data_IF_380249705335
#
_entry.id   IF_380249705335
#
_cell.length_a   1.000
_cell.length_b   1.000
_cell.length_c   1.000
_cell.angle_alpha   90.00
_cell.angle_beta   90.00
_cell.angle_gamma   90.00
#
_symmetry.space_group_name_H-M   'P 1'
#
loop_
_entity.id
_entity.type
_entity.pdbx_description
1 polymer ?
#
# COMPACT_ATOMS: atom_id res chain seq x y z
N UNK A 1 11.24 24.16 9.99
CA UNK A 1 12.97 23.71 9.03
C UNK A 1 12.31 21.91 9.00
N UNK A 2 12.76 22.14 7.49
CA UNK A 2 11.74 20.86 6.85
C UNK A 2 13.42 19.68 7.09
N UNK A 3 12.94 18.77 8.17
CA UNK A 3 13.76 17.65 8.21
C UNK A 3 14.15 16.91 7.06
N UNK A 4 15.82 16.91 6.69
CA UNK A 4 16.15 16.19 5.45
C UNK A 4 16.06 14.96 6.42
N UNK A 5 15.55 14.39 5.24
CA UNK A 5 15.67 12.42 5.90
C UNK A 5 16.97 12.26 4.98
N UNK A 6 17.97 11.71 5.31
CA UNK A 6 19.05 10.98 4.35
C UNK A 6 18.38 10.14 4.28
N UNK A 7 18.31 9.56 2.54
CA UNK A 7 17.91 8.03 2.09
C UNK A 7 18.84 6.77 3.16
N UNK A 8 17.90 5.81 3.49
CA UNK A 8 18.52 4.68 3.96
C UNK A 8 18.38 3.63 3.39
N UNK A 9 18.84 2.04 3.17
CA UNK A 9 18.66 1.48 2.41
C UNK A 9 17.48 1.07 3.31
N UNK A 10 16.08 0.06 2.79
CA UNK A 10 14.95 -0.44 3.50
C UNK A 10 14.27 0.75 4.27
N UNK A 11 14.79 1.86 3.88
CA UNK A 11 14.41 3.16 4.69
C UNK A 11 12.71 3.77 4.29
N UNK A 12 12.84 3.61 2.93
CA UNK A 12 11.14 3.37 2.05
C UNK A 12 10.60 2.24 1.47
N UNK A 13 9.35 1.56 2.04
CA UNK A 13 8.84 0.85 1.92
C UNK A 13 7.27 1.35 0.91
N UNK A 14 7.43 2.66 0.72
CA UNK A 14 5.85 3.41 0.62
C UNK A 14 5.63 3.11 -0.85
N UNK A 15 4.82 2.34 -1.65
CA UNK A 15 4.39 2.05 -3.26
C UNK A 15 5.09 3.18 -4.14
N UNK A 16 5.53 2.98 -5.16
CA UNK A 16 5.91 4.11 -6.26
C UNK A 16 4.50 4.54 -6.95
N UNK A 17 3.76 3.64 -7.24
CA UNK A 17 2.58 3.07 -8.65
C UNK A 17 1.27 2.84 -7.83
N UNK A 18 1.54 2.88 -6.36
CA UNK A 18 0.07 2.76 -5.60
C UNK A 18 -0.52 1.16 -5.96
N UNK A 19 0.42 0.37 -5.90
CA UNK A 19 0.23 -1.15 -5.93
C UNK A 19 0.89 -1.40 -4.03
N UNK A 20 0.82 -2.88 -4.06
CA UNK A 20 1.54 -3.15 -3.20
C UNK A 20 3.14 -3.64 -3.44
N UNK A 21 4.35 -3.20 -2.15
CA UNK A 21 5.57 -2.74 -2.18
C UNK A 21 5.81 -4.11 -1.18
N UNK A 22 7.05 -4.76 -1.56
CA UNK A 22 7.46 -6.02 -1.12
C UNK A 22 8.97 -6.01 -0.67
N UNK A 23 9.66 -6.43 -0.04
CA UNK A 23 11.06 -6.49 0.10
C UNK A 23 11.16 -8.07 -0.34
N UNK A 24 12.30 -8.40 -1.20
CA UNK A 24 12.51 -9.61 -1.43
C UNK A 24 13.50 -10.51 -0.23
N UNK A 25 13.25 -11.72 0.17
CA UNK A 25 14.55 -12.40 1.00
C UNK A 25 15.88 -11.71 1.10
N UNK A 26 16.52 -11.31 -0.25
CA UNK A 26 17.97 -11.44 -0.04
C UNK A 26 18.06 -10.01 0.60
N UNK A 27 16.96 -9.55 0.60
CA UNK A 27 17.12 -7.78 1.24
C UNK A 27 17.74 -6.84 0.21
N UNK A 28 18.01 -7.15 -0.60
CA UNK A 28 18.19 -6.07 -2.16
C UNK A 28 17.17 -5.49 -3.08
N UNK A 29 16.83 -6.62 -3.68
CA UNK A 29 15.18 -6.54 -4.21
C UNK A 29 14.52 -6.01 -3.53
N UNK A 30 13.55 -4.92 -4.12
CA UNK A 30 12.35 -4.68 -3.84
C UNK A 30 10.90 -4.60 -4.81
N UNK A 31 10.00 -4.60 -5.03
CA UNK A 31 8.92 -5.21 -5.91
C UNK A 31 7.61 -4.62 -5.64
N UNK A 32 6.97 -4.23 -6.44
CA UNK A 32 5.87 -3.36 -6.55
C UNK A 32 4.75 -3.91 -7.72
N UNK A 33 3.81 -4.98 -7.02
CA UNK A 33 2.82 -5.53 -8.23
C UNK A 33 1.45 -3.90 -8.02
N UNK A 34 1.32 -3.60 -9.06
CA UNK A 34 0.01 -2.79 -9.50
C UNK A 34 -1.16 -3.76 -9.81
N UNK A 35 -2.18 -3.32 -10.24
CA UNK A 35 -3.33 -3.94 -10.85
C UNK A 35 -4.26 -2.61 -11.45
N UNK A 36 -3.54 -1.66 -12.32
CA UNK A 36 -3.89 -0.35 -12.49
C UNK A 36 -5.12 -0.61 -13.28
N UNK A 37 -5.65 -1.40 -14.06
CA UNK A 37 -6.99 -1.63 -14.53
C UNK A 37 -7.52 -2.94 -15.02
N UNK A 38 -8.48 -3.19 -15.43
CA UNK A 38 -8.84 -4.38 -15.95
C UNK A 38 -7.80 -5.20 -16.77
N UNK A 39 -7.87 -6.25 -16.63
CA UNK A 39 -6.98 -7.00 -17.37
C UNK A 39 -5.14 -7.24 -17.57
N UNK A 40 -4.95 -5.96 -16.69
CA UNK A 40 -3.29 -5.64 -16.40
C UNK A 40 -2.90 -5.97 -15.36
N UNK A 41 -1.96 -6.58 -15.00
CA UNK A 41 -1.07 -6.74 -13.92
C UNK A 41 0.24 -5.92 -14.24
N UNK A 42 1.17 -5.43 -13.54
CA UNK A 42 2.74 -4.95 -13.66
C UNK A 42 3.19 -5.08 -12.68
N UNK A 43 4.50 -5.76 -12.28
CA UNK A 43 4.91 -5.43 -11.41
C UNK A 43 6.51 -4.73 -11.57
N UNK A 44 6.52 -4.13 -10.80
CA UNK A 44 7.89 -3.12 -10.69
C UNK A 44 8.85 -3.45 -10.40
N UNK A 45 10.07 -3.63 -10.54
CA UNK A 45 11.13 -3.93 -9.39
C UNK A 45 12.43 -2.65 -9.16
N UNK A 46 13.13 -2.85 -7.59
CA UNK A 46 13.57 -1.61 -7.53
C UNK A 46 15.09 -2.14 -5.95
N UNK A 47 15.84 -1.49 -6.18
CA UNK A 47 16.96 -1.84 -5.45
C UNK A 47 16.48 -1.42 -3.75
N UNK A 48 17.34 -1.77 -3.03
CA UNK A 48 17.45 -1.41 -1.47
C UNK A 48 16.94 0.19 -0.87
N UNK A 49 17.31 1.12 -1.90
CA UNK A 49 16.74 2.64 -2.02
C UNK A 49 15.36 2.52 -2.38
N UNK A 50 14.45 1.76 -2.68
CA UNK A 50 13.69 1.58 -3.96
C UNK A 50 14.06 2.91 -5.26
N UNK A 51 15.38 2.45 -5.78
CA UNK A 51 15.40 2.89 -7.10
C UNK A 51 15.17 1.82 -8.14
N UNK A 52 14.71 2.15 -9.28
CA UNK A 52 13.93 1.29 -10.20
C UNK A 52 15.52 0.59 -10.56
N UNK A 53 15.37 -0.75 -10.68
CA UNK A 53 16.73 -1.85 -11.32
C UNK A 53 16.94 -1.10 -12.75
N UNK A 54 18.21 -1.54 -12.92
CA UNK A 54 18.47 -1.74 -14.63
C UNK A 54 17.43 -2.33 -15.32
N UNK A 55 17.00 -1.93 -17.10
CA UNK A 55 16.99 -3.04 -18.03
C UNK A 55 17.08 -3.83 -17.99
N UNK A 56 18.65 -4.38 -17.91
CA UNK A 56 19.20 -5.62 -17.80
C UNK A 56 18.93 -6.05 -17.05
N UNK A 57 18.47 -6.16 -15.79
CA UNK A 57 18.62 -6.75 -14.47
C UNK A 57 16.78 -7.09 -14.85
N UNK A 58 16.59 -6.26 -14.87
CA UNK A 58 15.04 -6.94 -15.42
C UNK A 58 14.06 -7.59 -16.24
N UNK A 59 15.44 -7.36 -17.55
CA UNK A 59 15.20 -8.75 -18.37
C UNK A 59 16.15 -10.05 -17.98
N UNK A 60 16.87 -9.93 -17.16
CA UNK A 60 17.45 -11.07 -16.62
C UNK A 60 16.09 -11.74 -15.40
N UNK A 61 15.04 -11.06 -14.92
CA UNK A 61 13.97 -11.86 -13.99
C UNK A 61 13.33 -12.69 -14.98
N UNK A 62 13.32 -13.96 -14.29
CA UNK A 62 12.20 -14.48 -14.62
C UNK A 62 11.08 -14.51 -13.40
N UNK A 63 9.89 -14.73 -14.69
CA UNK A 63 8.36 -13.94 -13.53
C UNK A 63 7.13 -14.74 -14.09
N UNK A 64 6.42 -15.26 -13.15
CA UNK A 64 5.10 -15.32 -13.96
C UNK A 64 3.95 -15.24 -12.34
N UNK A 65 2.63 -14.94 -13.05
CA UNK A 65 1.65 -14.54 -12.34
C UNK A 65 0.53 -15.96 -12.47
N UNK A 66 0.51 -16.02 -11.32
CA UNK A 66 -0.60 -17.06 -10.66
C UNK A 66 -1.78 -16.76 -10.39
N UNK A 67 -3.22 -17.41 -10.57
CA UNK A 67 -4.16 -16.64 -11.09
C UNK A 67 -5.01 -17.77 -9.79
N UNK A 68 -4.67 -19.00 -10.12
CA UNK A 68 -5.80 -20.23 -8.88
C UNK A 68 -4.92 -21.41 -9.25
N UNK A 69 -4.61 -21.23 -7.56
CA UNK A 69 -3.75 -22.39 -6.88
C UNK A 69 -4.40 -23.33 -6.42
N UNK A 70 -4.78 -24.51 -6.16
CA UNK A 70 -5.30 -25.86 -5.48
C UNK A 70 -3.77 -26.23 -4.40
N UNK A 71 -4.19 -26.35 -3.05
CA UNK A 71 -3.59 -26.34 -1.85
C UNK A 71 -4.00 -28.27 -1.89
N UNK A 72 -3.31 -28.63 -2.01
CA UNK A 72 -3.01 -30.36 -1.48
C UNK A 72 -2.62 -30.48 -0.01
N UNK A 73 -3.75 -30.86 0.78
CA UNK A 73 -3.73 -31.02 2.61
C UNK A 73 -2.35 -32.23 2.37
N UNK A 74 -2.72 -32.90 1.81
CA UNK A 74 -1.30 -34.27 1.68
C UNK A 74 -0.21 -33.94 2.20
N UNK A 75 0.25 -33.13 1.02
CA UNK A 75 1.45 -32.57 0.60
C UNK A 75 1.85 -31.34 1.09
N UNK A 76 0.67 -30.63 1.57
CA UNK A 76 0.87 -28.93 2.17
C UNK A 76 1.63 -28.45 0.93
N UNK A 77 1.28 -28.54 -0.23
CA UNK A 77 1.84 -28.07 -1.70
C UNK A 77 0.75 -27.19 -2.29
N UNK A 78 1.07 -26.16 -2.59
CA UNK A 78 0.17 -25.31 -3.41
C UNK A 78 0.70 -25.68 -4.92
N UNK A 79 -0.34 -26.64 -5.57
CA UNK A 79 -0.34 -26.72 -7.24
C UNK A 79 -0.86 -25.60 -7.97
N UNK A 80 -0.23 -25.52 -9.30
CA UNK A 80 -0.64 -24.15 -10.05
C UNK A 80 -1.67 -24.64 -10.91
N UNK A 81 -2.90 -23.98 -10.87
CA UNK A 81 -3.91 -24.45 -11.74
C UNK A 81 -3.48 -23.37 -13.06
N UNK A 82 -3.19 -22.18 -13.24
CA UNK A 82 -3.66 -21.09 -13.69
C UNK A 82 -2.27 -20.11 -13.64
N UNK A 83 -1.38 -19.98 -14.45
CA UNK A 83 -0.50 -18.58 -14.52
C UNK A 83 -0.56 -18.49 -15.68
N UNK A 84 -0.08 -16.95 -15.56
CA UNK A 84 0.56 -16.40 -16.92
C UNK A 84 1.89 -15.71 -16.67
N UNK A 85 2.52 -15.83 -17.97
CA UNK A 85 4.17 -15.12 -17.75
C UNK A 85 3.87 -13.60 -17.22
N UNK A 86 5.07 -13.19 -16.81
CA UNK A 86 5.32 -11.63 -16.62
C UNK A 86 6.28 -11.48 -17.67
N UNK A 87 6.17 -10.69 -18.66
CA UNK A 87 7.21 -10.33 -19.54
C UNK A 87 7.77 -8.96 -19.69
N UNK A 88 9.11 -8.17 -20.03
CA UNK A 88 9.39 -7.18 -19.87
C UNK A 88 8.56 -6.34 -20.65
N UNK A 89 7.97 -5.33 -20.14
CA UNK A 89 7.66 -4.34 -20.87
C UNK A 89 8.36 -3.85 -21.97
N UNK A 90 7.85 -3.15 -23.40
CA UNK A 90 8.75 -2.30 -24.38
C UNK A 90 9.76 -1.41 -23.94
N UNK A 91 9.10 -0.80 -22.90
CA UNK A 91 10.12 0.26 -22.09
C UNK A 91 11.15 -0.15 -20.97
N UNK A 92 11.05 -1.42 -20.95
CA UNK A 92 11.92 -2.16 -19.88
C UNK A 92 11.90 -2.32 -18.35
N UNK A 93 11.00 -0.90 -17.98
CA UNK A 93 10.71 -0.26 -16.52
C UNK A 93 10.11 -1.35 -15.94
N UNK A 94 8.93 -2.40 -16.53
CA UNK A 94 8.63 -3.57 -15.35
C UNK A 94 8.05 -4.71 -16.41
N UNK A 95 7.94 -5.72 -15.29
CA UNK A 95 7.29 -6.87 -16.46
C UNK A 95 5.61 -6.38 -16.22
N UNK A 96 5.04 -7.31 -17.45
CA UNK A 96 3.32 -7.37 -17.60
C UNK A 96 3.15 -8.50 -17.85
N UNK A 97 1.59 -8.68 -17.36
CA UNK A 97 0.93 -9.87 -17.50
C UNK A 97 -0.56 -9.52 -17.83
N UNK A 98 -1.00 -10.00 -18.47
CA UNK A 98 -2.42 -10.31 -18.96
C UNK A 98 -3.30 -11.38 -18.59
N UNK A 99 -4.44 -10.76 -17.62
CA UNK A 99 -4.84 -11.73 -16.65
C UNK A 99 -6.91 -11.50 -16.92
N UNK A 100 -6.89 -11.22 -17.54
CA UNK A 100 -8.35 -10.92 -17.81
C UNK A 100 -9.19 -9.77 -16.63
N UNK A 101 -10.51 -10.01 -16.78
CA UNK A 101 -11.44 -9.20 -15.67
C UNK A 101 -11.53 -10.13 -14.86
N UNK A 102 -10.60 -10.12 -13.35
CA UNK A 102 -10.96 -10.41 -11.98
C UNK A 102 -11.71 -9.72 -11.23
N UNK A 103 -12.52 -10.59 -10.33
CA UNK A 103 -13.51 -10.16 -9.94
C UNK A 103 -12.23 -9.16 -8.53
N UNK A 104 -13.09 -8.13 -7.64
CA UNK A 104 -12.72 -7.72 -6.55
C UNK A 104 -12.92 -8.52 -4.95
N UNK A 105 -12.38 -9.52 -4.63
CA UNK A 105 -10.99 -8.61 -4.13
C UNK A 105 -9.93 -9.39 -5.10
N UNK A 106 -9.25 -8.99 -6.13
CA UNK A 106 -8.16 -9.92 -6.89
C UNK A 106 -6.94 -10.13 -6.60
N UNK A 107 -7.25 -11.60 -5.87
CA UNK A 107 -5.79 -12.24 -5.17
C UNK A 107 -4.94 -12.79 -6.74
N UNK A 108 -3.93 -12.82 -6.43
CA UNK A 108 -2.76 -13.03 -7.35
C UNK A 108 -1.26 -13.02 -6.66
N UNK A 109 -0.81 -14.23 -7.40
CA UNK A 109 0.44 -14.82 -6.60
C UNK A 109 1.49 -14.70 -7.74
N UNK A 110 2.65 -13.73 -7.10
CA UNK A 110 4.29 -13.79 -8.28
C UNK A 110 4.84 -14.76 -7.92
N UNK A 111 5.34 -15.46 -8.85
CA UNK A 111 6.24 -16.30 -8.82
C UNK A 111 7.34 -15.45 -9.15
N UNK A 112 8.82 -15.38 -8.87
CA UNK A 112 9.60 -14.78 -9.74
C UNK A 112 10.83 -15.23 -8.96
N UNK A 113 12.10 -15.63 -9.58
CA UNK A 113 13.46 -15.49 -9.81
C UNK A 113 14.14 -14.45 -10.51
N UNK A 114 15.31 -13.66 -9.32
CA UNK A 114 15.57 -12.06 -9.88
C UNK A 114 16.88 -12.56 -10.63
N UNK A 115 17.01 -13.76 -10.54
CA UNK A 115 18.33 -14.24 -11.53
C UNK A 115 18.18 -15.32 -11.92
N UNK A 116 18.88 -16.10 -12.97
CA UNK A 116 18.41 -17.47 -13.49
C UNK A 116 19.21 -18.22 -12.73
N UNK A 117 19.78 -18.16 -12.00
CA UNK A 117 20.46 -19.21 -10.95
C UNK A 117 19.83 -19.00 -9.03
N UNK A 118 19.35 -18.11 -9.18
CA UNK A 118 18.54 -17.34 -7.96
C UNK A 118 17.53 -18.47 -7.29
N UNK A 119 17.39 -18.82 -5.73
CA UNK A 119 15.84 -19.18 -5.93
C UNK A 119 14.38 -18.35 -6.01
N UNK A 120 13.38 -19.38 -6.58
CA UNK A 120 12.41 -18.54 -6.69
C UNK A 120 11.70 -18.23 -5.47
N UNK A 121 10.86 -17.00 -5.39
CA UNK A 121 10.51 -16.49 -4.47
C UNK A 121 8.63 -16.47 -4.75
N UNK A 122 7.98 -15.84 -3.92
CA UNK A 122 6.58 -15.91 -3.81
C UNK A 122 5.97 -14.77 -3.26
N UNK A 123 5.41 -13.97 -3.65
CA UNK A 123 4.35 -12.74 -3.22
C UNK A 123 3.01 -13.02 -3.20
N UNK A 124 2.72 -12.90 -2.50
CA UNK A 124 0.92 -12.50 -2.75
C UNK A 124 0.21 -11.21 -2.81
N UNK A 125 -0.67 -11.16 -3.80
CA UNK A 125 -1.00 -9.85 -3.39
C UNK A 125 -2.59 -10.33 -3.65
N UNK A 126 -3.10 -8.83 -3.17
CA UNK A 126 -4.82 -8.59 -2.92
C UNK A 126 -5.15 -7.29 -3.28
N UNK A 127 -5.71 -7.22 -4.10
CA UNK A 127 -6.22 -5.91 -4.36
C UNK A 127 -7.50 -6.00 -4.27
N UNK A 128 -7.79 -4.98 -3.51
CA UNK A 128 -9.23 -4.54 -3.39
C UNK A 128 -10.26 -3.66 -4.38
N UNK A 129 -9.16 -2.97 -5.09
CA UNK A 129 -10.15 -2.19 -5.74
C UNK A 129 -8.60 -2.02 -7.20
N UNK A 130 -8.75 -1.32 -8.33
CA UNK A 130 -7.72 -1.15 -9.01
C UNK A 130 -6.22 -0.15 -8.16
N UNK A 131 -5.07 -0.19 -8.86
CA UNK A 131 -4.00 0.88 -8.07
C UNK A 131 -3.93 1.83 -8.86
N UNK A 132 -3.82 3.18 -7.98
CA UNK A 132 -4.18 4.31 -8.54
C UNK A 132 -2.06 5.15 -7.49
N UNK A 133 -1.70 5.31 -9.24
CA UNK A 133 -0.44 6.58 -8.49
C UNK A 133 -0.48 7.27 -7.39
N UNK A 134 -0.04 7.45 -6.38
CA UNK A 134 0.13 8.14 -5.37
C UNK A 134 0.37 9.54 -6.04
N UNK A 135 -0.76 10.36 -5.67
CA UNK A 135 -0.11 11.80 -6.18
C UNK A 135 0.18 12.77 -5.00
N UNK A 136 1.91 12.29 -5.29
CA UNK A 136 2.92 12.86 -4.39
C UNK A 136 2.61 14.36 -5.09
N UNK A 137 1.79 15.54 -3.80
CA UNK A 137 1.74 16.91 -3.69
C UNK A 137 3.27 17.57 -4.87
N UNK A 138 3.27 17.42 -5.86
CA UNK A 138 4.11 18.46 -6.53
C UNK A 138 4.40 19.68 -5.72
N UNK A 139 5.50 19.94 -4.97
CA UNK A 139 6.38 20.95 -4.39
C UNK A 139 6.11 21.60 -5.55
N UNK A 140 5.17 22.63 -5.99
CA UNK A 140 5.11 23.44 -6.87
C UNK A 140 5.78 24.54 -6.20
N UNK A 141 7.08 24.74 -6.28
CA UNK A 141 8.05 25.75 -7.11
C UNK A 141 7.55 26.61 -7.68
N UNK A 142 6.38 27.57 -7.88
CA UNK A 142 6.22 29.05 -8.28
C UNK A 142 7.43 29.82 -8.26
N UNK A 143 8.32 29.36 -9.29
CA UNK A 143 8.98 30.70 -10.03
C UNK A 143 8.55 30.64 -11.29
N UNK A 144 7.76 31.91 -11.61
CA UNK A 144 6.98 32.18 -12.82
C UNK A 144 7.47 33.25 -14.02
N UNK A 145 7.81 31.56 -15.15
CA UNK A 145 8.58 32.12 -15.99
C UNK A 145 7.13 32.07 -16.54
N UNK A 146 7.21 34.04 -17.06
CA UNK A 146 6.23 34.16 -18.19
C UNK A 146 6.11 33.61 -19.54
N UNK A 147 4.78 33.00 -20.14
CA UNK A 147 4.77 32.46 -21.42
C UNK A 147 4.95 33.56 -22.34
N UNK A 148 5.41 33.60 -23.45
CA UNK A 148 5.43 34.99 -24.13
C UNK A 148 3.82 34.74 -25.11
N UNK A 149 3.17 35.59 -25.07
CA UNK A 149 2.03 36.02 -25.73
C UNK A 149 1.83 35.90 -27.38
N UNK A 150 0.32 35.31 -27.91
CA UNK A 150 0.17 34.85 -29.03
C UNK A 150 0.23 36.00 -29.75
N UNK A 151 0.58 36.33 -31.25
CA UNK A 151 -0.12 37.09 -31.70
C UNK A 151 -1.00 36.44 -32.75
N UNK A 152 -1.97 37.31 -33.24
CA UNK A 152 -3.64 37.30 -33.58
C UNK A 152 -3.56 36.66 -34.97
N UNK A 153 -4.75 35.59 -35.21
CA UNK A 153 -4.93 35.23 -36.75
C UNK A 153 -6.72 36.00 -36.17
N UNK A 154 -6.77 36.88 -37.48
CA UNK A 154 -8.51 37.69 -37.86
C UNK A 154 -9.00 36.09 -39.10
N UNK A 155 -10.35 36.18 -38.12
CA UNK A 155 -11.30 35.75 -39.19
C UNK A 155 -12.69 35.74 -39.05
N UNK A 156 -13.76 36.32 -39.42
CA UNK A 156 -14.86 36.77 -39.07
C UNK A 156 -15.62 35.56 -40.21
N UNK A 157 -17.32 35.57 -39.87
CA UNK A 157 -18.25 35.55 -39.16
C UNK A 157 -19.60 34.96 -39.29
N UNK A 158 -19.96 34.87 -38.66
CA UNK A 158 -21.67 34.60 -38.88
C UNK A 158 -22.72 33.28 -39.42
N UNK A 159 -23.79 32.93 -38.46
CA UNK A 159 -24.97 32.10 -39.22
C UNK A 159 -25.63 31.64 -38.05
N UNK A 160 -26.03 31.99 -37.73
CA UNK A 160 -27.75 31.46 -36.65
C UNK A 160 -28.98 31.31 -37.93
N UNK A 161 -29.89 30.20 -37.77
CA UNK A 161 -31.10 30.36 -37.19
C UNK A 161 -31.88 28.82 -36.77
N UNK A 162 -32.78 29.40 -35.87
CA UNK A 162 -33.58 27.90 -35.45
C UNK A 162 -34.78 28.30 -36.10
N UNK A 163 -35.56 27.70 -36.33
CA UNK A 163 -36.59 27.12 -35.25
C UNK A 163 -37.40 25.46 -35.32
N UNK A 164 -37.77 24.96 -34.73
CA UNK A 164 -39.38 24.24 -34.34
C UNK A 164 -39.17 22.60 -34.09
N UNK A 165 -38.99 21.99 -33.28
CA UNK A 165 -40.28 21.44 -32.03
C UNK A 165 -41.41 20.48 -33.38
N UNK A 166 -41.50 19.65 -33.40
CA UNK A 166 -41.53 18.74 -32.14
C UNK A 166 -42.21 17.37 -32.42
N UNK A 167 -42.25 16.01 -31.70
CA UNK A 167 -43.53 14.87 -31.38
C UNK A 167 -43.16 13.77 -32.18
N UNK A 168 -43.16 12.44 -31.87
CA UNK A 168 -43.70 11.68 -30.73
C UNK A 168 -42.95 10.67 -30.72
N UNK A 169 -42.30 9.44 -29.69
CA UNK A 169 -43.68 8.54 -28.54
C UNK A 169 -42.00 8.17 -27.68
N UNK A 170 -42.73 7.28 -26.49
CA UNK A 170 -43.86 7.27 -25.74
C UNK A 170 -43.55 6.69 -23.74
N UNK A 171 -44.21 6.81 -23.18
CA UNK A 171 -44.41 6.00 -22.35
C UNK A 171 -43.33 5.99 -21.24
N UNK A 172 -43.50 6.78 -19.64
CA UNK A 172 -44.21 6.55 -18.69
C UNK A 172 -43.91 5.11 -17.93
N UNK A 173 -43.25 5.39 -16.82
CA UNK A 173 -44.53 5.37 -15.37
C UNK A 173 -43.75 5.38 -14.01
N UNK A 174 -43.69 6.24 -13.45
CA UNK A 174 -43.81 6.32 -12.00
C UNK A 174 -42.92 5.59 -10.99
N UNK A 175 -41.78 6.00 -10.27
CA UNK A 175 -41.39 5.82 -8.86
C UNK A 175 -42.35 5.60 -7.75
N UNK A 176 -41.95 4.77 -7.12
CA UNK A 176 -42.31 5.42 -5.36
C UNK A 176 -41.15 3.93 -4.38
N UNK A 177 -39.91 4.14 -4.12
CA UNK A 177 -39.88 3.75 -2.65
C UNK A 177 -39.51 2.69 -2.63
N UNK A 178 -38.31 1.95 -2.09
CA UNK A 178 -37.69 1.06 -1.36
C UNK A 178 -36.40 1.18 -0.71
N UNK A 179 -35.77 0.60 0.65
CA UNK A 179 -35.27 1.62 1.50
C UNK A 179 -34.01 2.02 1.63
N UNK A 180 -33.40 2.89 2.27
CA UNK A 180 -31.85 3.19 2.61
C UNK A 180 -31.25 2.52 3.21
N UNK A 181 -30.08 1.87 2.32
CA UNK A 181 -28.95 1.18 3.11
C UNK A 181 -28.10 2.13 2.24
N UNK A 182 -26.93 2.46 3.55
CA UNK A 182 -26.07 3.38 3.72
C UNK A 182 -25.55 3.51 2.61
N UNK A 183 -25.33 4.99 1.94
CA UNK A 183 -23.98 5.13 1.26
C UNK A 183 -22.40 4.88 1.10
N UNK A 184 -22.19 3.50 0.33
CA UNK A 184 -20.91 2.76 0.25
C UNK A 184 -20.11 3.36 0.03
N UNK A 185 -19.12 4.15 1.01
CA UNK A 185 -18.35 5.39 0.52
C UNK A 185 -17.41 4.91 0.01
N UNK A 186 -17.05 4.78 -1.40
CA UNK A 186 -15.95 4.87 -2.35
C UNK A 186 -14.43 4.44 -1.02
N UNK A 187 -14.27 3.79 -1.09
CA UNK A 187 -13.21 3.40 0.36
C UNK A 187 -12.17 2.32 -0.19
N UNK A 188 -11.37 3.31 -0.15
CA UNK A 188 -9.77 2.88 0.68
C UNK A 188 -9.81 2.59 1.62
N UNK A 189 -9.45 1.48 1.92
CA UNK A 189 -9.34 0.85 3.47
C UNK A 189 -8.90 1.86 4.39
N UNK A 190 -9.23 2.64 5.27
CA UNK A 190 -8.99 3.83 6.06
C UNK A 190 -7.84 3.93 6.60
N UNK A 191 -7.36 2.44 7.11
CA UNK A 191 -5.73 1.49 7.51
C UNK A 191 -4.68 1.74 6.64
N UNK A 192 -4.73 2.13 5.42
CA UNK A 192 -3.98 2.23 4.16
C UNK A 192 -3.73 3.97 4.23
N UNK A 193 -4.23 4.71 4.85
CA UNK A 193 -4.31 6.11 4.30
C UNK A 193 -2.93 6.25 5.56
N UNK A 194 -2.21 7.06 5.31
CA UNK A 194 -1.38 7.63 6.34
C UNK A 194 -1.79 8.90 6.99
N UNK A 195 -1.89 8.75 8.20
CA UNK A 195 -2.71 9.97 9.43
C UNK A 195 -1.18 10.48 9.84
N UNK A 196 -1.23 12.01 9.77
CA UNK A 196 -0.31 12.87 10.74
C UNK A 196 -0.28 12.24 11.98
N UNK A 197 0.73 12.34 12.66
CA UNK A 197 1.11 12.33 14.11
C UNK A 197 0.32 13.35 14.88
N UNK A 198 -0.89 12.88 16.26
CA UNK A 198 -1.38 13.52 16.71
C UNK A 198 -0.36 14.55 17.64
N UNK A 199 -0.86 15.89 18.22
CA UNK A 199 -0.13 16.72 19.19
C UNK A 199 -0.29 16.39 20.81
N UNK A 200 -0.93 15.45 21.08
CA UNK A 200 -1.96 15.06 22.54
C UNK A 200 -1.53 13.48 22.59
N UNK A 201 -0.86 13.13 23.77
CA UNK A 201 -0.80 11.88 23.94
C UNK A 201 -1.77 11.15 23.90
N UNK A 202 -3.10 11.46 24.14
CA UNK A 202 -4.46 10.52 24.79
C UNK A 202 -4.59 10.33 23.13
N UNK A 203 -4.82 11.28 22.01
CA UNK A 203 -4.95 11.28 20.81
C UNK A 203 -4.12 9.81 19.90
N UNK A 204 -2.52 10.26 20.45
CA UNK A 204 -1.93 9.22 19.77
C UNK A 204 -2.33 7.76 20.39
N UNK A 205 -2.32 7.42 21.61
CA UNK A 205 -2.73 6.38 21.91
C UNK A 205 -4.06 5.43 21.59
N UNK A 206 -4.75 6.57 21.23
CA UNK A 206 -5.84 6.00 20.67
C UNK A 206 -5.77 5.72 19.12
N UNK A 207 -4.52 6.38 18.45
CA UNK A 207 -4.23 6.57 17.07
C UNK A 207 -3.38 4.54 16.86
N UNK A 208 -2.68 4.90 18.06
CA UNK A 208 -1.66 3.50 18.29
C UNK A 208 -2.79 1.93 18.53
N UNK A 209 -3.44 2.24 19.41
CA UNK A 209 -4.71 1.22 19.28
C UNK A 209 -5.89 0.74 17.87
N UNK A 210 -5.84 1.71 17.13
CA UNK A 210 -6.52 1.85 15.87
C UNK A 210 -5.87 1.28 14.79
N UNK A 211 -4.43 1.40 15.04
CA UNK A 211 -3.27 0.59 14.10
C UNK A 211 -2.75 -0.66 14.68
N UNK A 212 -3.31 -1.39 16.03
CA UNK A 212 -2.68 -2.48 16.19
C UNK A 212 -4.29 -3.03 15.65
N UNK A 213 -5.68 -2.50 15.63
CA UNK A 213 -6.51 -3.27 15.59
C UNK A 213 -6.56 -3.40 13.92
N UNK A 214 -6.40 -2.63 12.94
CA UNK A 214 -5.54 -2.68 11.57
C UNK A 214 -4.92 -3.76 11.25
N UNK A 215 -3.59 -3.85 11.70
CA UNK A 215 -2.83 -4.82 11.98
C UNK A 215 -3.18 -6.07 12.40
N UNK A 216 -3.98 -6.74 12.94
CA UNK A 216 -4.55 -7.83 13.42
C UNK A 216 -5.70 -7.91 12.56
N UNK A 217 -6.51 -7.23 11.73
CA UNK A 217 -7.24 -7.84 10.69
C UNK A 217 -6.93 -8.13 9.44
N UNK A 218 -5.92 -7.27 9.01
CA UNK A 218 -5.14 -7.83 8.08
C UNK A 218 -4.95 -9.20 7.69
N UNK A 219 -4.12 -9.29 9.23
CA UNK A 219 -3.33 -10.47 9.52
C UNK A 219 -4.50 -11.49 9.44
N UNK A 220 -5.77 -11.71 10.16
CA UNK A 220 -7.00 -12.60 9.91
C UNK A 220 -6.84 -13.02 8.58
N UNK A 221 -7.31 -11.79 7.88
CA UNK A 221 -7.82 -11.70 6.28
C UNK A 221 -6.85 -12.27 5.42
N UNK A 222 -5.80 -12.45 5.84
CA UNK A 222 -4.21 -13.39 4.81
C UNK A 222 -3.54 -11.87 4.06
N UNK A 223 -4.10 -10.76 4.18
CA UNK A 223 -3.68 -9.72 3.47
C UNK A 223 -2.47 -8.74 3.92
N UNK A 224 -1.33 -9.97 4.23
CA UNK A 224 -0.18 -9.70 4.90
C UNK A 224 0.45 -8.48 4.50
N UNK A 225 0.67 -8.30 2.89
CA UNK A 225 1.11 -7.43 2.32
C UNK A 225 0.40 -5.58 2.87
N UNK A 226 -1.03 -5.96 3.75
CA UNK A 226 -1.16 -4.53 3.89
C UNK A 226 -0.94 -4.01 4.95
N UNK A 227 -0.13 -5.37 6.14
CA UNK A 227 0.36 -4.83 7.36
C UNK A 227 1.48 -3.69 8.00
N UNK A 228 1.73 -3.53 6.77
CA UNK A 228 3.11 -2.42 6.77
C UNK A 228 2.93 -1.02 7.17
N UNK A 229 1.45 -0.49 6.01
CA UNK A 229 0.87 0.47 6.75
C UNK A 229 0.55 0.84 8.00
N UNK A 230 -0.26 0.03 8.58
CA UNK A 230 -0.60 0.41 10.06
C UNK A 230 0.45 0.05 11.22
N UNK A 231 1.68 -0.99 10.66
CA UNK A 231 2.61 -1.23 11.74
C UNK A 231 3.78 0.11 11.81
N UNK A 232 4.01 0.83 10.33
CA UNK A 232 4.84 1.90 10.00
C UNK A 232 4.18 2.91 10.98
N UNK A 233 3.21 3.25 10.48
CA UNK A 233 1.95 4.46 11.40
C UNK A 233 2.39 4.55 12.94
N UNK A 234 2.23 3.32 13.21
CA UNK A 234 2.00 2.84 14.94
C UNK A 234 3.92 3.21 15.74
N UNK A 235 4.72 3.07 14.52
CA UNK A 235 6.10 3.11 14.80
C UNK A 235 6.05 4.34 14.74
N UNK A 236 6.09 5.41 13.89
CA UNK A 236 5.63 6.61 14.21
C UNK A 236 5.08 7.56 15.30
N UNK A 237 3.50 6.57 15.52
CA UNK A 237 3.03 7.01 16.44
C UNK A 237 4.27 6.85 18.12
N UNK A 238 4.84 5.59 18.12
CA UNK A 238 5.61 5.00 19.41
C UNK A 238 7.49 5.84 19.69
N UNK A 239 7.54 6.06 18.02
CA UNK A 239 8.68 7.57 18.35
C UNK A 239 8.01 8.80 18.95
N UNK A 240 6.94 9.61 18.72
CA UNK A 240 6.39 10.40 19.04
C UNK A 240 6.08 10.38 20.67
N UNK A 241 5.44 9.35 21.52
CA UNK A 241 5.91 8.68 22.57
C UNK A 241 6.77 8.76 23.19
N UNK A 242 7.84 8.77 22.26
CA UNK A 242 9.10 8.45 23.14
C UNK A 242 9.87 9.97 23.30
N UNK A 243 9.58 10.90 22.70
CA UNK A 243 9.51 12.44 22.50
C UNK A 243 9.21 13.37 24.27
N UNK A 244 8.07 12.32 24.72
CA UNK A 244 7.16 13.13 25.72
C UNK A 244 7.22 11.25 26.69
N UNK A 245 7.95 10.78 26.55
CA UNK A 245 8.70 10.38 28.09
C UNK A 245 9.41 11.04 29.02
N UNK A 246 9.85 12.34 28.69
CA UNK A 246 10.64 12.94 29.30
C UNK A 246 9.64 13.90 30.54
N UNK A 247 7.86 13.50 30.42
CA UNK A 247 7.00 14.10 31.33
C UNK A 247 6.58 12.77 32.33
N UNK A 248 7.37 11.76 32.07
CA UNK A 248 6.82 10.78 33.36
C UNK A 248 7.88 10.71 34.35
N UNK A 249 7.15 10.18 35.54
CA UNK A 249 8.23 9.44 36.31
C UNK A 249 8.99 8.87 36.30
N UNK A 250 10.21 8.71 37.24
CA UNK A 250 11.35 7.64 36.57
C UNK A 250 10.84 6.33 36.38
N UNK A 251 9.78 5.62 37.17
CA UNK A 251 9.62 4.42 37.28
C UNK A 251 8.58 3.98 35.96
N UNK A 252 8.03 5.25 35.69
CA UNK A 252 6.93 5.24 34.26
C UNK A 252 7.91 5.24 33.19
N UNK A 253 9.05 5.50 33.22
CA UNK A 253 10.11 5.78 32.43
C UNK A 253 10.44 4.46 32.24
N UNK A 254 11.41 3.56 32.88
CA UNK A 254 11.86 2.25 33.04
C UNK A 254 11.20 1.24 32.72
N UNK A 255 9.79 1.37 32.46
CA UNK A 255 8.88 0.54 31.80
C UNK A 255 8.59 0.65 30.46
N UNK A 256 8.41 2.18 29.98
CA UNK A 256 7.98 2.40 28.85
C UNK A 256 9.12 2.30 27.46
N UNK A 257 10.43 2.81 28.28
CA UNK A 257 11.58 2.58 27.01
C UNK A 257 11.97 1.20 26.71
N UNK A 258 12.09 0.22 27.39
CA UNK A 258 11.65 -0.81 26.33
C UNK A 258 10.77 -1.47 25.62
N UNK A 259 9.88 -0.89 26.22
CA UNK A 259 7.97 -1.17 25.30
C UNK A 259 8.25 -0.39 24.04
N UNK A 260 8.57 1.02 24.03
CA UNK A 260 8.71 1.56 23.08
C UNK A 260 9.76 0.90 22.02
N UNK A 261 10.59 0.28 22.16
CA UNK A 261 12.14 -0.12 21.54
C UNK A 261 11.55 -1.61 20.74
N UNK A 262 10.51 -2.11 21.60
CA UNK A 262 10.10 -3.48 21.06
C UNK A 262 8.55 -3.38 20.63
N UNK A 263 8.01 -2.00 20.53
CA UNK A 263 7.09 -1.66 19.56
C UNK A 263 7.53 -1.26 18.10
N UNK A 264 8.63 -0.70 18.19
CA UNK A 264 9.53 -0.10 17.09
C UNK A 264 9.88 -1.39 15.91
N UNK A 265 10.53 -2.54 17.01
CA UNK A 265 11.25 -3.63 16.06
C UNK A 265 10.37 -4.57 15.51
N UNK A 266 9.45 -4.45 16.46
CA UNK A 266 8.32 -5.60 15.82
C UNK A 266 7.28 -5.00 14.66
N UNK A 267 7.14 -3.32 14.77
CA UNK A 267 7.13 -2.80 13.26
C UNK A 267 7.35 -3.10 12.04
N UNK A 268 8.76 -3.26 12.23
CA UNK A 268 9.49 -3.42 11.46
C UNK A 268 10.07 -5.44 10.99
N UNK A 269 9.68 -6.26 11.84
CA UNK A 269 9.45 -7.58 11.78
C UNK A 269 8.22 -8.04 11.49
N UNK A 270 6.90 -7.14 11.45
CA UNK A 270 5.53 -7.21 10.09
C UNK A 270 5.67 -6.93 9.15
N UNK A 271 6.27 -5.44 9.11
CA UNK A 271 6.36 -5.36 7.52
C UNK A 271 7.41 -6.59 6.71
N UNK A 272 8.50 -6.77 7.58
CA UNK A 272 9.02 -7.92 6.58
C UNK A 272 8.81 -9.10 6.62
N UNK A 273 7.79 -9.74 7.51
CA UNK A 273 7.12 -10.85 7.53
C UNK A 273 6.18 -10.61 6.73
N UNK A 274 5.73 -9.59 6.71
CA UNK A 274 4.13 -8.89 5.94
C UNK A 274 4.25 -9.73 4.32
N UNK A 275 5.84 -9.10 3.99
CA UNK A 275 6.19 -9.07 2.30
C UNK A 275 6.49 -10.37 2.35
N UNK A 276 7.11 -11.27 2.93
CA UNK A 276 7.58 -12.81 2.80
C UNK A 276 5.84 -13.53 2.76
N UNK A 277 4.67 -13.25 2.97
CA UNK A 277 3.66 -14.13 3.23
C UNK A 277 3.67 -15.41 4.12
N UNK A 278 4.26 -14.91 5.42
CA UNK A 278 4.58 -16.33 6.03
C UNK A 278 3.56 -15.90 7.45
N UNK A 279 2.56 -16.39 7.23
CA UNK A 279 1.63 -16.32 8.23
C UNK A 279 2.01 -16.71 9.70
N UNK A 280 3.40 -17.85 9.87
CA UNK A 280 3.67 -17.79 11.03
C UNK A 280 4.37 -16.93 11.80
N UNK A 281 5.58 -16.51 11.36
CA UNK A 281 6.38 -15.15 11.35
C UNK A 281 5.51 -13.84 11.68
N UNK A 282 4.62 -13.58 10.76
CA UNK A 282 3.26 -12.18 11.28
C UNK A 282 2.97 -12.92 12.54
N UNK A 283 2.35 -13.89 12.55
CA UNK A 283 1.63 -13.43 13.95
C UNK A 283 2.29 -13.70 14.83
N UNK A 284 3.43 -14.09 14.88
CA UNK A 284 4.47 -14.27 16.47
C UNK A 284 5.19 -12.87 16.48
N UNK A 285 5.80 -12.09 15.67
CA UNK A 285 5.59 -10.84 15.06
C UNK A 285 4.57 -9.46 16.06
N UNK A 286 3.54 -9.93 15.02
CA UNK A 286 1.96 -9.28 15.67
C UNK A 286 1.75 -9.31 17.02
N UNK A 287 2.02 -10.88 17.89
CA UNK A 287 2.40 -10.99 19.24
C UNK A 287 2.86 -10.18 20.31
N UNK A 288 4.06 -9.83 19.78
CA UNK A 288 5.22 -8.90 20.45
C UNK A 288 4.75 -7.52 20.19
N UNK A 289 4.51 -7.17 19.15
CA UNK A 289 3.92 -5.82 18.54
C UNK A 289 2.49 -5.31 19.78
N UNK A 290 1.77 -6.35 19.96
CA UNK A 290 0.25 -5.97 20.78
C UNK A 290 0.77 -6.10 22.24
N UNK A 291 1.57 -6.57 22.48
CA UNK A 291 2.37 -6.75 24.06
C UNK A 291 2.57 -5.31 24.02
N UNK A 292 3.92 -4.96 23.45
CA UNK A 292 4.79 -4.36 23.32
C UNK A 292 3.68 -2.52 23.57
N UNK A 293 2.83 -2.53 22.50
CA UNK A 293 1.46 -1.68 22.69
C UNK A 293 0.75 -1.69 24.03
N UNK A 294 0.20 -2.43 24.36
CA UNK A 294 0.30 -2.55 25.59
C UNK A 294 0.66 -1.77 27.13
N UNK A 295 1.85 -2.54 26.93
CA UNK A 295 2.67 -1.92 27.66
C UNK A 295 3.13 -0.14 27.81
N UNK A 296 2.70 0.14 26.69
CA UNK A 296 3.04 1.79 26.94
C UNK A 296 1.93 2.29 26.73
N UNK A 297 0.45 1.83 26.40
CA UNK A 297 -0.56 2.40 26.77
C UNK A 297 -0.69 1.96 28.27
N UNK A 298 -0.51 1.36 29.32
CA UNK A 298 -0.51 1.12 30.65
C UNK A 298 0.41 1.85 30.99
N UNK A 299 1.71 2.58 30.20
CA UNK A 299 2.58 3.75 31.31
C UNK A 299 2.26 5.14 31.34
N UNK A 300 1.40 5.44 30.03
CA UNK A 300 1.00 6.67 30.11
C UNK A 300 -0.58 6.86 30.59
N UNK A 301 -0.83 5.45 30.94
CA UNK A 301 -2.13 6.23 31.86
C UNK A 301 -2.44 6.44 33.11
N UNK A 302 -0.86 5.72 33.76
CA UNK A 302 -0.86 6.02 34.80
C UNK A 302 -0.62 7.49 35.83
N UNK A 303 -1.12 8.70 34.64
CA UNK A 303 -1.25 9.76 34.98
C UNK A 303 -2.39 10.07 35.93
N UNK A 304 -2.21 10.10 37.44
CA UNK A 304 -3.08 10.87 38.36
C UNK A 304 -2.16 11.87 39.05
#
# INVERSE_FOLDING_TARGET
>A
MVKKFTARAHGNHNPQHGGLFFMAPDNWHHLEGTYPRAGVFRLYLYDDYTKPLPRDQVRKTTARLVLKEAFDPATRTAKEEFAVPLVPAQNGRYLEARVGKLPFPARMTTKIKFQPAAPEHRFDFAFAEYSTVPVMPRTTGNAAVPAPAPAPEAGNTAGTPAPRNAVSTAASTAAVAAPSGGASSIGIDPGLVPLPVPDTVPEILAQLEQRTEQVRRFIDQGAFASVYVPAFQAKDLALALDERTKDLEADGRRTVDPAIKRLVRSAWLLDAFGDLGNREHITQAFAQFAAAVKEVQAAFAVKK
#
